data_IF_409350843844
#
_entry.id   IF_409350843844
#
_cell.length_a   1.000
_cell.length_b   1.000
_cell.length_c   1.000
_cell.angle_alpha   90.00
_cell.angle_beta   90.00
_cell.angle_gamma   90.00
#
_symmetry.space_group_name_H-M   'P 1'
#
loop_
_entity.id
_entity.type
_entity.pdbx_description
1 polymer ?
#
# COMPACT_ATOMS: atom_id res chain seq x y z
N UNK A 1 28.06 -6.76 -26.65
CA UNK A 1 27.64 -6.68 -25.33
C UNK A 1 28.37 -5.57 -24.37
N UNK A 2 29.31 -5.26 -25.45
CA UNK A 2 30.01 -4.34 -24.45
C UNK A 2 30.04 -2.95 -24.25
N UNK A 3 28.85 -2.50 -25.13
CA UNK A 3 28.98 -1.13 -25.14
C UNK A 3 27.83 -0.31 -23.54
N UNK A 4 27.30 -1.66 -22.93
CA UNK A 4 25.96 -1.18 -22.27
C UNK A 4 26.56 -1.14 -20.50
N UNK A 5 28.06 -1.49 -20.70
CA UNK A 5 28.76 -1.66 -19.21
C UNK A 5 29.75 0.00 -19.07
N UNK A 6 29.41 0.54 -19.73
CA UNK A 6 29.97 1.51 -20.40
C UNK A 6 29.56 2.73 -19.91
N UNK A 7 28.05 2.77 -19.56
CA UNK A 7 27.16 3.49 -18.81
C UNK A 7 27.00 4.08 -17.83
N UNK A 8 27.80 5.09 -16.83
CA UNK A 8 27.58 4.67 -15.15
C UNK A 8 26.71 5.95 -15.58
N UNK A 9 25.41 5.62 -15.30
CA UNK A 9 23.93 6.89 -15.03
C UNK A 9 24.20 7.15 -13.32
N UNK A 10 24.34 8.04 -12.99
CA UNK A 10 24.01 7.88 -11.33
C UNK A 10 22.27 8.51 -11.19
N UNK A 11 21.95 7.87 -10.32
CA UNK A 11 20.17 8.31 -10.26
C UNK A 11 20.07 9.08 -8.77
N UNK A 12 20.19 10.38 -8.55
CA UNK A 12 19.69 10.83 -7.57
C UNK A 12 18.93 10.48 -6.49
N UNK A 13 17.47 9.73 -7.11
CA UNK A 13 16.42 9.20 -6.74
C UNK A 13 16.72 8.01 -5.56
N UNK A 14 17.97 7.46 -6.42
CA UNK A 14 18.26 5.87 -5.66
C UNK A 14 19.46 5.75 -4.56
N UNK A 15 20.47 6.70 -5.18
CA UNK A 15 21.63 7.36 -4.61
C UNK A 15 22.62 7.01 -5.12
N UNK A 16 22.41 5.67 -6.48
CA UNK A 16 23.05 4.86 -6.84
C UNK A 16 23.30 4.84 -8.17
N UNK A 17 23.75 4.51 -8.96
CA UNK A 17 24.56 4.15 -10.34
C UNK A 17 23.33 2.87 -10.53
N UNK A 18 22.38 3.61 -11.74
CA UNK A 18 21.76 2.85 -12.43
C UNK A 18 22.25 1.70 -13.02
N UNK A 19 21.82 0.12 -13.10
CA UNK A 19 21.62 -0.45 -13.52
C UNK A 19 21.23 -0.98 -14.45
N UNK A 20 22.05 -0.66 -16.34
CA UNK A 20 21.23 -0.35 -17.48
C UNK A 20 21.09 -1.96 -18.04
N UNK A 21 20.62 -2.81 -18.16
CA UNK A 21 20.16 -3.68 -18.95
C UNK A 21 18.96 -3.53 -20.08
N UNK A 22 18.67 -4.56 -20.88
CA UNK A 22 17.87 -4.52 -22.31
C UNK A 22 16.27 -4.90 -21.69
N UNK A 23 15.92 -5.23 -20.36
CA UNK A 23 14.79 -5.11 -20.12
C UNK A 23 14.58 -3.85 -19.65
N UNK A 24 15.18 -2.74 -19.00
CA UNK A 24 14.77 -1.61 -18.97
C UNK A 24 14.40 -0.92 -19.92
N UNK A 25 15.20 -1.31 -21.22
CA UNK A 25 14.89 -0.55 -22.53
C UNK A 25 13.69 -1.10 -22.85
N UNK A 26 13.11 -2.13 -23.07
CA UNK A 26 12.32 -2.79 -23.10
C UNK A 26 10.99 -2.33 -22.39
N UNK A 27 11.17 -2.04 -20.86
CA UNK A 27 9.96 -1.31 -20.49
C UNK A 27 9.79 -0.11 -20.94
N UNK A 28 11.12 0.82 -20.94
CA UNK A 28 10.74 2.30 -21.25
C UNK A 28 9.69 2.67 -22.29
N UNK A 29 10.42 1.40 -23.56
CA UNK A 29 9.67 1.32 -24.80
C UNK A 29 8.43 1.15 -24.86
N UNK A 30 8.04 -0.05 -24.01
CA UNK A 30 6.21 -0.36 -23.55
C UNK A 30 5.64 0.67 -23.43
N UNK A 31 5.86 1.19 -22.42
CA UNK A 31 5.73 2.35 -21.71
C UNK A 31 5.31 3.38 -22.71
N UNK A 32 6.38 4.24 -22.95
CA UNK A 32 6.02 5.55 -23.85
C UNK A 32 5.13 5.11 -25.14
N UNK A 33 5.52 3.92 -25.97
CA UNK A 33 4.27 3.66 -26.68
C UNK A 33 3.07 3.60 -26.45
N UNK A 34 2.10 2.80 -24.99
CA UNK A 34 1.14 2.96 -24.59
C UNK A 34 0.81 4.72 -23.95
N UNK A 35 1.70 4.91 -23.40
CA UNK A 35 1.65 6.42 -23.20
C UNK A 35 1.00 7.39 -24.21
N UNK A 36 1.49 7.21 -25.73
CA UNK A 36 1.45 7.90 -26.66
C UNK A 36 0.06 7.12 -27.34
N UNK A 37 -0.75 6.36 -27.08
CA UNK A 37 -1.97 5.84 -27.07
C UNK A 37 -1.78 4.26 -28.07
N UNK A 38 -1.05 3.93 -28.22
CA UNK A 38 -0.36 2.73 -29.25
C UNK A 38 -1.54 1.22 -28.50
N UNK A 39 -2.15 0.87 -29.17
CA UNK A 39 -2.58 -0.48 -29.08
C UNK A 39 -1.82 -1.77 -28.01
N UNK A 40 -2.36 -2.64 -27.64
CA UNK A 40 -1.91 -3.74 -27.09
C UNK A 40 -1.46 -4.67 -28.41
N UNK A 41 -2.00 -4.76 -28.97
CA UNK A 41 -1.37 -5.07 -30.52
C UNK A 41 -0.23 -4.83 -31.09
N UNK A 42 -0.19 -3.45 -31.37
CA UNK A 42 0.83 -2.42 -31.69
C UNK A 42 1.91 -2.84 -30.56
N UNK A 43 1.95 -2.34 -29.41
CA UNK A 43 2.88 -2.94 -28.72
C UNK A 43 3.98 -4.23 -28.15
N UNK A 44 2.71 -5.22 -28.49
CA UNK A 44 3.00 -6.88 -28.39
C UNK A 44 3.85 -7.17 -30.20
N UNK A 45 3.51 -6.19 -30.99
CA UNK A 45 4.29 -6.27 -32.62
C UNK A 45 5.77 -5.34 -31.73
N UNK A 46 5.86 -4.74 -31.91
CA UNK A 46 6.90 -3.84 -31.78
C UNK A 46 7.96 -4.41 -30.52
N UNK A 47 7.57 -5.54 -29.23
CA UNK A 47 8.26 -6.18 -28.62
C UNK A 47 8.40 -7.63 -29.37
N UNK A 48 8.00 -7.95 -30.15
CA UNK A 48 8.12 -9.18 -31.12
C UNK A 48 7.56 -10.40 -30.37
N UNK A 49 6.60 -9.98 -28.97
CA UNK A 49 5.53 -10.80 -28.24
C UNK A 49 4.54 -11.26 -29.28
N UNK A 50 4.41 -12.81 -29.28
CA UNK A 50 3.22 -13.73 -29.87
C UNK A 50 2.31 -13.20 -29.15
N UNK A 51 1.91 -12.65 -28.47
CA UNK A 51 0.10 -12.58 -27.81
C UNK A 51 0.23 -11.58 -26.75
N UNK A 52 -0.95 -10.66 -27.34
CA UNK A 52 -1.37 -8.99 -26.27
C UNK A 52 -1.03 -9.57 -24.62
N UNK A 53 -1.03 -11.21 -24.10
CA UNK A 53 -1.55 -10.95 -22.49
C UNK A 53 -0.28 -10.46 -21.59
N UNK A 54 0.65 -10.11 -21.89
CA UNK A 54 1.62 -9.73 -21.34
C UNK A 54 1.66 -8.39 -21.10
N UNK A 55 0.97 -7.61 -21.99
CA UNK A 55 1.01 -6.12 -22.02
C UNK A 55 0.44 -5.54 -20.69
N UNK A 56 -0.35 -6.01 -20.13
CA UNK A 56 -0.94 -5.72 -18.94
C UNK A 56 0.14 -5.53 -17.89
N UNK A 57 1.08 -5.81 -18.01
CA UNK A 57 1.98 -5.87 -17.41
C UNK A 57 2.71 -4.62 -17.30
N UNK A 58 3.21 -4.19 -18.68
CA UNK A 58 3.31 -2.67 -19.10
C UNK A 58 2.38 -1.59 -18.10
N UNK A 59 1.00 -1.90 -18.54
CA UNK A 59 -0.10 -0.93 -18.30
C UNK A 59 0.29 -0.87 -16.57
N UNK A 60 -0.13 -2.13 -15.73
CA UNK A 60 0.13 -1.85 -14.19
C UNK A 60 1.38 -1.10 -13.86
N UNK A 61 2.83 -0.97 -14.77
CA UNK A 61 3.63 -0.23 -14.08
C UNK A 61 3.24 1.19 -14.38
N UNK A 62 2.65 1.77 -15.58
CA UNK A 62 2.18 3.13 -15.28
C UNK A 62 1.87 4.30 -14.86
N UNK A 63 2.61 5.11 -14.55
CA UNK A 63 1.66 6.02 -13.49
C UNK A 63 0.82 7.17 -13.87
N UNK A 64 0.41 7.32 -15.32
CA UNK A 64 -0.45 8.03 -15.81
C UNK A 64 -1.96 7.40 -15.23
N UNK A 65 -1.50 5.67 -15.27
CA UNK A 65 -3.26 4.88 -15.10
C UNK A 65 -3.22 5.16 -13.88
N UNK A 66 -2.49 5.34 -13.13
CA UNK A 66 -2.84 5.46 -11.42
C UNK A 66 -3.09 6.81 -11.16
N UNK A 67 -2.90 8.00 -11.72
CA UNK A 67 -2.93 8.96 -11.88
C UNK A 67 -4.21 9.68 -11.58
N UNK A 68 -5.06 9.52 -12.57
CA UNK A 68 -7.24 9.59 -11.95
C UNK A 68 -7.31 8.85 -10.70
N UNK A 69 -6.94 7.75 -10.22
CA UNK A 69 -7.48 7.50 -8.86
C UNK A 69 -6.48 8.26 -7.73
N UNK A 70 -4.90 8.64 -7.94
CA UNK A 70 -4.82 9.46 -6.78
C UNK A 70 -5.64 10.94 -7.15
N UNK A 71 -5.94 11.53 -8.13
CA UNK A 71 -6.36 12.86 -8.32
C UNK A 71 -8.01 12.59 -7.46
N UNK A 72 -8.71 11.74 -7.95
CA UNK A 72 -9.78 11.30 -7.53
C UNK A 72 -10.05 11.04 -5.82
N UNK A 73 -8.65 10.14 -5.50
CA UNK A 73 -8.75 9.97 -4.23
C UNK A 73 -7.94 10.94 -3.20
N UNK A 74 -7.43 12.32 -3.87
CA UNK A 74 -6.51 12.96 -3.22
C UNK A 74 -5.48 12.14 -2.54
N UNK A 75 -4.61 13.62 -2.66
CA UNK A 75 -3.23 13.19 -2.14
C UNK A 75 -3.25 12.10 -0.71
N UNK A 76 -3.84 12.97 0.07
CA UNK A 76 -3.93 11.84 1.48
C UNK A 76 -4.27 10.35 1.31
N UNK A 77 -5.96 10.07 0.42
CA UNK A 77 -6.02 8.87 0.02
C UNK A 77 -5.47 8.13 -0.85
N UNK A 78 -4.31 8.36 -1.50
CA UNK A 78 -3.29 7.46 -2.52
C UNK A 78 -2.32 7.42 -1.73
N UNK A 79 -1.98 7.32 -0.57
CA UNK A 79 -0.80 7.25 0.41
C UNK A 79 -2.01 5.87 1.31
N UNK A 80 -3.23 6.07 1.57
CA UNK A 80 -3.95 5.09 2.34
C UNK A 80 -4.19 4.05 1.37
N UNK A 81 -4.58 4.32 0.09
CA UNK A 81 -4.72 2.91 -0.85
C UNK A 81 -3.44 2.02 -0.98
N UNK A 82 -2.20 3.10 -0.57
CA UNK A 82 -0.80 2.16 -0.75
C UNK A 82 -0.73 0.83 0.80
N UNK A 83 -1.11 1.98 1.65
CA UNK A 83 -0.80 1.39 2.99
C UNK A 83 -1.89 0.07 2.97
N UNK A 84 -3.15 0.36 2.63
CA UNK A 84 -3.70 -0.12 3.21
C UNK A 84 -4.92 -0.89 1.24
N UNK A 85 -4.80 -2.21 0.94
CA UNK A 85 -5.08 -2.73 -0.06
C UNK A 85 -6.42 -3.06 0.62
N UNK A 86 -6.96 -3.08 1.71
CA UNK A 86 -7.89 -2.90 2.30
C UNK A 86 -8.96 -2.39 2.62
N UNK A 87 -10.21 -2.23 2.56
CA UNK A 87 -11.15 -1.65 2.46
C UNK A 87 -11.36 -1.03 4.12
N UNK A 88 -11.37 0.12 3.92
CA UNK A 88 -11.89 1.23 5.19
C UNK A 88 -13.12 0.73 5.60
N UNK A 89 -13.65 0.36 6.93
CA UNK A 89 -15.37 -0.38 7.01
C UNK A 89 -16.04 0.59 8.39
N UNK A 90 -16.81 0.84 7.99
CA UNK A 90 -17.80 1.58 9.17
C UNK A 90 -17.95 0.94 10.39
N UNK A 91 -18.27 -0.17 10.06
CA UNK A 91 -18.75 -1.44 11.11
C UNK A 91 -18.52 -2.86 10.75
N UNK A 92 -17.90 -3.78 11.61
CA UNK A 92 -17.81 -5.31 11.15
C UNK A 92 -18.79 -6.00 10.37
N UNK A 93 -19.28 -5.05 10.07
CA UNK A 93 -20.88 -6.27 9.22
C UNK A 93 -20.20 -5.80 7.64
N UNK A 94 -19.67 -5.12 7.47
CA UNK A 94 -19.00 -4.53 5.92
C UNK A 94 -17.15 -5.14 5.59
N UNK A 95 -16.98 -5.94 6.91
CA UNK A 95 -15.41 -6.70 6.37
C UNK A 95 -15.71 -7.50 5.37
N UNK A 96 -14.49 -7.97 4.33
CA UNK A 96 -14.93 -8.71 3.37
C UNK A 96 -15.33 -10.37 4.67
N UNK A 97 -14.70 -10.78 5.69
CA UNK A 97 -15.34 -11.78 6.01
C UNK A 97 -16.26 -11.39 7.40
N UNK A 98 -17.58 -10.19 7.18
CA UNK A 98 -18.22 -10.42 8.32
C UNK A 98 -19.11 -11.75 8.56
N UNK A 99 -19.24 -11.42 10.08
CA UNK A 99 -19.73 -12.88 10.89
C UNK A 99 -18.82 -13.96 11.33
N UNK A 100 -17.31 -13.48 10.71
CA UNK A 100 -16.66 -14.34 11.13
C UNK A 100 -15.51 -14.18 12.11
N UNK A 101 -15.84 -14.95 13.51
CA UNK A 101 -15.21 -13.81 14.88
C UNK A 101 -13.76 -14.43 14.10
N UNK A 102 -13.18 -14.91 13.90
CA UNK A 102 -11.58 -14.68 13.85
C UNK A 102 -11.21 -14.03 12.69
N UNK A 103 -11.53 -13.37 11.88
CA UNK A 103 -11.40 -12.07 11.40
C UNK A 103 -11.41 -11.09 11.86
N UNK A 104 -11.82 -10.85 13.22
CA UNK A 104 -11.65 -9.56 14.08
C UNK A 104 -10.62 -9.10 14.55
N UNK A 105 -9.48 -8.26 14.49
CA UNK A 105 -8.41 -7.83 14.99
C UNK A 105 -8.91 -6.45 16.45
N UNK A 106 -8.64 -7.45 17.31
CA UNK A 106 -8.60 -6.18 18.78
C UNK A 106 -7.15 -6.22 19.22
N UNK A 107 -7.18 -5.20 20.24
CA UNK A 107 -6.08 -5.23 21.16
C UNK A 107 -6.35 -5.30 22.62
N UNK A 108 -5.73 -6.28 22.64
CA UNK A 108 -6.22 -6.60 24.27
C UNK A 108 -5.53 -5.75 25.42
N UNK A 109 -4.13 -5.71 24.64
CA UNK A 109 -2.92 -5.18 25.90
C UNK A 109 -3.24 -3.39 25.98
N UNK A 110 -3.64 -2.26 24.63
CA UNK A 110 -3.54 -1.01 24.90
C UNK A 110 -5.25 -0.39 24.81
N UNK A 111 -5.94 -1.67 24.03
CA UNK A 111 -7.09 -1.69 24.07
C UNK A 111 -8.51 -2.25 25.37
N UNK A 112 -7.86 -2.89 25.75
CA UNK A 112 -8.96 -4.26 26.41
C UNK A 112 -9.73 -5.20 25.32
N UNK A 113 -9.31 -5.00 24.60
CA UNK A 113 -10.22 -6.39 23.78
C UNK A 113 -11.09 -5.54 22.41
N UNK A 114 -10.92 -4.12 22.50
CA UNK A 114 -12.06 -3.67 21.73
C UNK A 114 -11.30 -3.59 20.32
N UNK A 115 -12.02 -3.86 19.58
CA UNK A 115 -11.68 -4.07 17.79
C UNK A 115 -11.15 -2.54 17.39
N UNK A 116 -9.86 -3.18 16.86
CA UNK A 116 -9.78 -1.89 15.65
C UNK A 116 -9.70 -2.22 14.22
N UNK A 117 -10.40 -3.41 13.54
CA UNK A 117 -10.28 -3.58 12.18
C UNK A 117 -10.72 -5.03 11.90
N UNK A 118 -10.71 -5.47 10.87
CA UNK A 118 -10.93 -7.10 10.31
C UNK A 118 -9.91 -7.42 9.34
N UNK A 119 -9.53 -8.96 9.52
CA UNK A 119 -9.11 -9.19 8.40
C UNK A 119 -9.70 -9.71 7.39
N UNK A 120 -9.29 -9.37 6.11
CA UNK A 120 -9.71 -9.61 4.66
C UNK A 120 -9.48 -10.88 3.95
N UNK A 121 -8.13 -11.79 4.69
CA UNK A 121 -7.69 -12.90 4.17
C UNK A 121 -8.26 -14.16 4.88
N UNK A 122 -8.76 -15.29 4.08
CA UNK A 122 -8.55 -16.71 4.78
C UNK A 122 -7.48 -17.37 4.69
N UNK A 123 -6.42 -17.06 4.27
CA UNK A 123 -5.07 -17.17 4.94
C UNK A 123 -4.59 -17.35 6.42
N UNK A 124 -4.08 -18.25 6.57
CA UNK A 124 -3.66 -18.58 8.43
C UNK A 124 -2.50 -17.35 8.60
N UNK A 125 -2.79 -16.31 9.37
CA UNK A 125 -2.01 -15.52 9.38
C UNK A 125 -1.71 -15.77 10.99
N UNK A 126 -0.24 -15.86 11.08
CA UNK A 126 0.27 -15.87 13.04
C UNK A 126 -0.01 -14.95 13.82
N UNK A 127 0.33 -13.66 13.12
CA UNK A 127 0.57 -12.51 13.45
C UNK A 127 -0.85 -11.93 14.77
N UNK A 128 -1.33 -12.12 14.20
CA UNK A 128 -3.19 -11.56 14.71
C UNK A 128 -2.74 -10.13 16.22
N UNK A 129 -1.81 -9.14 15.56
CA UNK A 129 -1.34 -8.36 16.04
C UNK A 129 -1.48 -6.80 15.70
N UNK A 130 -2.50 -6.23 16.40
CA UNK A 130 -3.23 -4.82 16.04
C UNK A 130 -1.70 -4.02 15.04
N UNK A 131 -0.93 -3.73 15.58
CA UNK A 131 0.24 -2.74 15.23
C UNK A 131 1.30 -3.56 14.00
N UNK A 132 1.27 -4.79 14.05
CA UNK A 132 1.72 -5.60 12.52
C UNK A 132 0.99 -5.31 11.89
N UNK A 133 -0.23 -5.51 12.00
CA UNK A 133 -1.53 -5.26 10.82
C UNK A 133 -1.73 -3.59 10.39
N UNK A 134 -1.41 -2.88 11.14
CA UNK A 134 -1.80 -1.19 10.74
C UNK A 134 -0.01 -0.79 10.23
N UNK A 135 0.81 -1.80 10.42
CA UNK A 135 2.44 -1.32 9.89
C UNK A 135 2.51 -1.77 8.46
N UNK A 136 1.43 -2.09 7.77
CA UNK A 136 1.53 -2.72 6.11
C UNK A 136 1.02 -3.92 5.61
N UNK A 137 -0.25 -4.82 6.39
CA UNK A 137 -0.59 -5.45 6.33
C UNK A 137 -1.59 -5.24 5.04
N UNK A 138 -1.77 -6.13 4.08
CA UNK A 138 -2.65 -5.72 2.92
C UNK A 138 -3.93 -6.25 3.15
N UNK A 139 -4.07 -6.85 3.88
CA UNK A 139 -6.06 -7.10 4.22
C UNK A 139 -6.31 -6.76 5.42
N UNK A 140 -5.67 -6.15 5.74
CA UNK A 140 -6.15 -5.33 6.78
C UNK A 140 -7.10 -4.76 6.84
N UNK A 141 -8.44 -4.22 7.27
CA UNK A 141 -9.62 -3.96 7.02
C UNK A 141 -9.97 -2.97 8.58
N UNK A 142 -9.30 -1.81 8.53
CA UNK A 142 -9.25 -0.72 9.73
C UNK A 142 -10.72 -0.23 10.08
N UNK A 143 -11.19 0.01 11.03
CA UNK A 143 -12.70 0.23 11.92
C UNK A 143 -12.34 1.74 12.10
N UNK A 144 -13.33 2.35 11.07
CA UNK A 144 -13.34 3.74 11.19
C UNK A 144 -13.60 4.46 12.89
N UNK A 145 -14.64 3.42 13.36
CA UNK A 145 -15.25 3.91 14.84
C UNK A 145 -14.07 3.31 16.12
N UNK A 146 -13.34 2.77 15.68
CA UNK A 146 -12.38 2.34 16.57
C UNK A 146 -11.37 3.55 16.99
N UNK A 147 -11.26 3.19 18.41
CA UNK A 147 -10.72 4.70 19.45
C UNK A 147 -9.03 4.74 19.32
N UNK A 148 -9.01 5.01 18.21
CA UNK A 148 -7.52 5.20 17.10
C UNK A 148 -6.63 6.57 18.42
N UNK A 149 -7.54 7.44 18.89
CA UNK A 149 -6.41 8.17 19.51
C UNK A 149 -5.74 7.54 21.03
N UNK A 150 -6.55 6.99 21.41
CA UNK A 150 -5.93 6.00 22.66
C UNK A 150 -5.21 4.84 22.49
N UNK A 151 -4.98 4.50 20.81
CA UNK A 151 -4.34 3.54 20.38
C UNK A 151 -3.07 4.14 20.27
N UNK A 152 -3.09 5.47 19.96
CA UNK A 152 -1.90 6.18 19.51
C UNK A 152 -0.98 6.91 20.28
N UNK A 153 -2.04 7.61 21.49
CA UNK A 153 -1.34 7.61 22.90
C UNK A 153 -0.46 6.68 23.63
N UNK A 154 -0.79 5.20 23.36
CA UNK A 154 -0.04 4.46 23.97
C UNK A 154 1.06 3.71 22.93
N UNK A 155 0.36 4.03 21.92
CA UNK A 155 2.21 3.45 20.85
C UNK A 155 3.20 4.83 20.88
N UNK A 156 2.51 6.07 21.40
CA UNK A 156 4.36 7.05 21.36
C UNK A 156 4.76 6.98 22.92
N UNK A 157 3.87 6.23 23.89
CA UNK A 157 4.53 6.14 25.28
C UNK A 157 5.41 5.07 24.74
N UNK A 158 5.18 3.89 24.33
CA UNK A 158 5.83 2.52 24.08
C UNK A 158 7.09 2.47 23.16
N UNK A 159 7.19 3.99 21.71
CA UNK A 159 8.20 3.87 21.34
C UNK A 159 8.94 4.92 22.31
N UNK A 160 8.64 5.75 23.35
CA UNK A 160 10.02 6.42 24.03
C UNK A 160 10.53 5.59 24.58
N UNK A 161 9.99 3.92 24.95
CA UNK A 161 10.46 3.21 25.99
C UNK A 161 11.38 1.94 25.13
N UNK A 162 11.28 2.03 23.76
CA UNK A 162 11.43 0.60 23.05
C UNK A 162 13.08 0.98 23.13
N UNK A 163 13.72 0.14 22.48
CA UNK A 163 15.02 0.61 21.97
C UNK A 163 15.99 -0.31 20.71
N UNK A 164 14.79 -1.35 20.45
CA UNK A 164 14.94 -2.38 19.28
C UNK A 164 14.53 -1.43 18.03
N UNK A 165 15.31 -1.40 17.04
CA UNK A 165 15.41 -0.25 16.01
C UNK A 165 13.78 -0.80 15.27
N UNK A 166 14.03 -2.21 14.91
CA UNK A 166 12.95 -2.99 14.20
C UNK A 166 11.64 -2.45 14.55
N UNK A 167 11.46 -2.89 16.09
CA UNK A 167 10.34 -2.12 16.79
C UNK A 167 9.60 -0.85 16.79
N UNK A 168 10.60 -0.16 16.88
CA UNK A 168 10.40 1.23 16.61
C UNK A 168 9.83 1.60 15.39
N UNK A 169 10.86 0.85 14.06
CA UNK A 169 10.16 1.08 12.54
C UNK A 169 8.50 0.65 12.15
N UNK A 170 8.50 -0.31 13.02
CA UNK A 170 6.99 -0.99 13.13
C UNK A 170 5.94 0.08 13.95
N UNK A 171 6.58 0.34 14.72
CA UNK A 171 5.25 1.62 15.50
C UNK A 171 5.40 3.08 14.83
N UNK A 172 6.66 2.89 14.33
CA UNK A 172 6.42 4.32 13.37
C UNK A 172 5.26 4.20 12.35
N UNK A 173 5.67 3.43 11.68
CA UNK A 173 4.83 2.83 10.46
C UNK A 173 3.08 2.74 11.00
N UNK A 174 2.94 1.91 12.19
CA UNK A 174 1.32 2.08 12.68
C UNK A 174 1.13 3.41 13.39
N UNK A 175 1.91 4.08 13.69
CA UNK A 175 1.50 5.12 14.31
C UNK A 175 1.10 6.37 12.73
N UNK A 176 1.71 6.37 11.67
CA UNK A 176 1.70 6.80 10.53
C UNK A 176 0.21 6.66 9.69
N UNK A 177 -0.37 5.38 9.91
CA UNK A 177 -1.40 4.42 9.52
C UNK A 177 -2.44 4.96 9.96
N UNK A 178 -2.61 5.14 11.87
CA UNK A 178 -3.52 5.57 12.50
C UNK A 178 -3.37 7.18 12.01
N UNK A 179 -2.42 7.50 11.85
CA UNK A 179 -2.92 9.13 11.52
C UNK A 179 -3.96 9.58 10.49
N UNK A 180 -3.77 8.55 9.67
CA UNK A 180 -4.49 8.61 8.33
C UNK A 180 -5.86 8.50 8.21
N UNK A 181 -6.05 7.09 9.20
CA UNK A 181 -7.22 6.90 9.36
C UNK A 181 -7.96 7.72 10.30
N UNK A 182 -7.60 8.36 11.47
CA UNK A 182 -8.53 9.23 11.34
C UNK A 182 -8.88 10.45 10.79
N UNK A 183 -7.55 11.09 9.80
CA UNK A 183 -7.89 11.87 9.39
C UNK A 183 -9.09 11.58 7.74
N UNK A 184 -9.22 10.44 7.50
CA UNK A 184 -10.09 9.98 6.78
C UNK A 184 -11.60 10.15 7.63
N UNK A 185 -11.75 9.58 8.67
CA UNK A 185 -12.74 9.61 9.33
C UNK A 185 -13.16 10.59 9.35
N UNK A 186 -11.86 12.12 9.86
CA UNK A 186 -12.81 13.40 10.20
C UNK A 186 -13.14 13.81 8.99
N UNK A 187 -12.63 13.77 7.88
CA UNK A 187 -13.20 14.56 6.18
C UNK A 187 -14.49 13.56 6.24
N UNK A 188 -14.97 12.17 6.46
CA UNK A 188 -16.06 11.32 6.00
C UNK A 188 -16.86 12.85 6.88
N UNK A 189 -16.88 12.44 8.22
CA UNK A 189 -17.58 13.15 9.19
C UNK A 189 -18.13 14.82 8.99
N UNK A 190 -16.69 14.95 8.30
CA UNK A 190 -17.49 16.73 7.74
C UNK A 190 -17.51 17.09 6.46
N UNK A 191 -18.30 15.55 5.88
CA UNK A 191 -18.74 15.98 4.32
C UNK A 191 -20.26 15.62 4.84
N UNK A 192 -20.91 15.29 5.73
CA UNK A 192 -22.30 14.95 6.03
C UNK A 192 -23.09 16.30 6.91
#
# INVERSE_FOLDING_TARGET
MHCIQRLDTYSERLGTSIPINPYRFRYTLATRALAQGASDYEVARLLTHRSTSCIHYYRASMPELQKPVRDALGKEMGYFARAFQGKAISGLHEATRAGDPDAVISDFLRLMGKPVGACGTRAECHQNAPVACLAGCSHFEPLLSAPWETLMASLVADQEMETEPKIQQINHSAMSAIHQIIALRDNLEGAE
#
